data_IF_091142634693
#
_entry.id   IF_091142634693
#
_cell.length_a   1.000
_cell.length_b   1.000
_cell.length_c   1.000
_cell.angle_alpha   90.00
_cell.angle_beta   90.00
_cell.angle_gamma   90.00
#
_symmetry.space_group_name_H-M   'P 1'
#
loop_
_entity.id
_entity.type
_entity.pdbx_description
1 polymer ?
#
# COMPACT_ATOMS: atom_id res chain seq x y z
N UNK A 1 -5.44 34.16 -8.65
CA UNK A 1 -4.82 33.05 -9.04
C UNK A 1 -5.46 32.03 -7.95
N UNK A 2 -6.59 31.34 -8.15
CA UNK A 2 -6.86 30.16 -7.34
C UNK A 2 -6.37 29.10 -8.00
N UNK A 3 -5.32 28.00 -7.67
CA UNK A 3 -4.99 26.84 -7.94
C UNK A 3 -5.93 26.32 -7.96
N UNK A 4 -6.30 25.50 -9.80
CA UNK A 4 -7.85 24.79 -9.45
C UNK A 4 -6.46 23.51 -9.04
N UNK A 5 -7.08 22.29 -8.16
CA UNK A 5 -7.04 21.04 -8.20
C UNK A 5 -7.10 20.04 -9.46
N UNK A 6 -6.25 19.48 -9.86
CA UNK A 6 -6.43 18.16 -10.79
C UNK A 6 -7.16 17.09 -9.43
N UNK A 7 -8.31 17.04 -10.13
CA UNK A 7 -9.09 16.04 -8.50
C UNK A 7 -10.45 15.31 -9.21
N UNK A 8 -10.33 14.38 -10.37
CA UNK A 8 -11.63 13.23 -10.54
C UNK A 8 -10.33 12.09 -10.67
N UNK A 9 -9.46 12.23 -11.42
CA UNK A 9 -8.28 10.99 -11.88
C UNK A 9 -7.31 11.00 -10.57
N UNK A 10 -7.19 11.81 -10.67
CA UNK A 10 -5.76 11.87 -9.30
C UNK A 10 -6.62 11.61 -7.89
N UNK A 11 -7.97 12.13 -7.74
CA UNK A 11 -8.54 11.70 -6.69
C UNK A 11 -8.99 9.82 -6.54
N UNK A 12 -9.14 9.57 -7.71
CA UNK A 12 -9.95 8.15 -8.10
C UNK A 12 -8.52 7.01 -7.77
N UNK A 13 -7.54 7.38 -8.03
CA UNK A 13 -5.96 7.19 -8.07
C UNK A 13 -5.63 7.11 -6.80
N UNK A 14 -5.74 8.49 -6.28
CA UNK A 14 -5.42 8.65 -4.91
C UNK A 14 -6.53 7.91 -3.41
N UNK A 15 -7.76 7.82 -4.25
CA UNK A 15 -8.63 7.32 -2.96
C UNK A 15 -8.25 5.46 -2.92
N UNK A 16 -7.65 5.03 -4.45
CA UNK A 16 -7.83 3.76 -4.52
C UNK A 16 -6.39 3.10 -3.97
N UNK A 17 -5.29 4.02 -4.41
CA UNK A 17 -4.48 4.13 -3.52
C UNK A 17 -4.43 3.64 -1.69
N UNK A 18 -5.69 4.27 -1.37
CA UNK A 18 -5.98 4.54 -0.33
C UNK A 18 -7.42 4.08 0.55
N UNK A 19 -7.47 2.93 -0.21
CA UNK A 19 -8.53 1.49 0.38
C UNK A 19 -8.53 1.22 1.45
N UNK A 20 -8.60 1.89 2.49
CA UNK A 20 -8.46 1.52 4.16
C UNK A 20 -8.86 0.24 4.20
N UNK A 21 -8.99 -0.86 4.64
CA UNK A 21 -9.66 -1.82 5.19
C UNK A 21 -10.82 -1.61 6.02
N UNK A 22 -11.83 -2.34 6.32
CA UNK A 22 -12.93 -2.15 6.59
C UNK A 22 -12.25 -1.97 8.65
N UNK A 23 -11.62 -2.73 8.65
CA UNK A 23 -10.78 -3.37 9.90
C UNK A 23 -9.58 -2.90 9.70
N UNK A 24 -8.43 -1.87 9.98
CA UNK A 24 -7.43 -1.43 10.25
C UNK A 24 -6.25 -1.91 11.35
N UNK A 25 -5.38 -2.15 11.39
CA UNK A 25 -4.12 -2.49 12.60
C UNK A 25 -3.28 -1.73 12.31
N UNK A 26 -2.07 -0.69 13.12
CA UNK A 26 -1.50 -0.28 13.15
C UNK A 26 -0.93 -0.72 14.24
N UNK A 27 0.56 -0.98 14.41
CA UNK A 27 1.47 -0.74 15.29
C UNK A 27 2.58 -0.05 15.44
N UNK A 28 2.98 0.48 16.60
CA UNK A 28 4.40 1.38 16.74
C UNK A 28 5.14 0.37 17.92
N UNK A 29 6.00 0.55 17.38
CA UNK A 29 7.38 -0.55 18.51
C UNK A 29 8.01 1.02 18.87
N UNK A 30 8.02 1.18 19.96
CA UNK A 30 8.75 2.41 20.59
C UNK A 30 9.86 2.18 21.88
N UNK A 31 11.51 2.09 21.23
CA UNK A 31 12.06 1.79 22.33
C UNK A 31 12.61 3.15 22.99
N UNK A 32 12.46 2.87 24.22
CA UNK A 32 13.08 4.06 24.93
C UNK A 32 14.51 4.36 24.88
N UNK A 33 14.82 5.27 25.64
CA UNK A 33 15.55 6.39 25.49
C UNK A 33 16.82 5.86 26.33
N UNK A 34 16.32 5.65 27.94
CA UNK A 34 17.23 5.53 28.70
C UNK A 34 16.94 4.28 29.61
N UNK A 35 16.91 3.35 28.89
CA UNK A 35 15.61 1.74 29.25
C UNK A 35 16.49 1.12 28.34
N UNK A 36 16.20 -0.47 28.99
CA UNK A 36 15.97 -1.48 27.97
C UNK A 36 14.06 -2.29 27.62
N UNK A 37 13.73 -0.73 27.58
CA UNK A 37 12.13 -1.44 27.74
C UNK A 37 11.84 -1.09 26.09
N UNK A 38 10.96 -1.86 26.20
CA UNK A 38 10.32 -1.40 24.46
C UNK A 38 8.62 -1.36 24.82
N UNK A 39 8.23 -0.07 24.40
CA UNK A 39 6.23 -0.33 24.38
C UNK A 39 6.15 -0.73 22.75
N UNK A 40 5.26 -1.78 22.73
CA UNK A 40 4.58 -1.69 21.65
C UNK A 40 2.91 -2.02 22.02
N UNK A 41 2.32 -0.64 20.99
CA UNK A 41 1.33 -0.12 20.72
C UNK A 41 0.68 -0.63 19.37
N UNK A 42 -0.84 -1.49 19.67
CA UNK A 42 -1.59 -1.49 18.53
C UNK A 42 -2.45 -1.39 18.81
N UNK A 43 -3.02 -0.54 17.23
CA UNK A 43 -4.14 0.29 17.34
C UNK A 43 -5.08 -0.46 16.00
N UNK A 44 -6.15 -0.90 16.74
CA UNK A 44 -7.21 -1.24 15.77
C UNK A 44 -8.98 -0.46 15.48
N UNK A 45 -8.29 0.11 14.28
CA UNK A 45 -9.95 0.90 13.83
C UNK A 45 -10.81 0.37 13.29
N UNK A 46 -11.88 0.79 13.42
CA UNK A 46 -13.17 -0.05 12.35
C UNK A 46 -13.74 1.25 12.07
N UNK A 47 -14.36 0.91 10.52
CA UNK A 47 -15.55 1.72 9.79
C UNK A 47 -17.03 1.78 10.56
N UNK A 48 -16.99 2.82 10.77
CA UNK A 48 -18.12 3.34 11.02
C UNK A 48 -19.63 3.47 10.47
N UNK A 49 -18.96 3.61 9.22
CA UNK A 49 -20.35 3.60 8.24
C UNK A 49 -20.29 2.35 6.69
N UNK A 50 -20.16 0.97 7.43
CA UNK A 50 -20.04 -0.03 6.18
C UNK A 50 -20.64 0.10 4.93
N UNK A 51 -20.36 0.30 3.93
CA UNK A 51 -21.26 0.66 2.58
C UNK A 51 -21.77 -0.76 2.37
N UNK A 52 -21.96 -1.78 2.80
CA UNK A 52 -22.86 -3.03 2.42
C UNK A 52 -22.54 -4.10 4.01
N UNK A 53 -23.67 -4.90 3.48
CA UNK A 53 -23.90 -5.65 5.02
C UNK A 53 -22.84 -6.68 5.38
N UNK A 54 -21.54 -7.24 4.35
CA UNK A 54 -21.00 -7.90 4.65
C UNK A 54 -19.69 -7.32 5.21
N UNK A 55 -19.69 -6.16 4.77
CA UNK A 55 -18.65 -5.11 5.62
C UNK A 55 -18.95 -5.06 6.79
N UNK A 56 -20.47 -4.88 6.74
CA UNK A 56 -20.84 -4.60 8.52
C UNK A 56 -20.51 -5.84 9.13
N UNK A 57 -21.04 -7.19 8.72
CA UNK A 57 -20.69 -8.23 9.53
C UNK A 57 -19.22 -7.97 9.75
N UNK A 58 -18.33 -8.24 8.93
CA UNK A 58 -17.05 -8.57 9.16
C UNK A 58 -16.66 -7.05 10.48
N UNK A 59 -17.18 -5.86 10.06
CA UNK A 59 -16.94 -5.00 10.79
C UNK A 59 -17.08 -5.41 12.29
N UNK A 60 -18.38 -6.16 12.73
CA UNK A 60 -19.13 -6.11 13.61
C UNK A 60 -18.84 -7.63 14.55
N UNK A 61 -18.14 -8.26 13.61
CA UNK A 61 -17.25 -9.28 14.31
C UNK A 61 -15.63 -8.86 15.06
N UNK A 62 -15.21 -8.40 14.51
CA UNK A 62 -13.78 -7.80 14.89
C UNK A 62 -14.13 -6.68 15.56
N UNK A 63 -14.94 -5.87 16.18
CA UNK A 63 -15.72 -5.15 17.28
C UNK A 63 -16.16 -6.18 17.90
N UNK A 64 -16.66 -7.47 18.20
CA UNK A 64 -17.06 -8.21 19.39
C UNK A 64 -16.05 -8.87 19.52
N UNK A 65 -14.84 -9.18 19.04
CA UNK A 65 -13.86 -10.15 19.05
C UNK A 65 -12.77 -8.63 20.09
N UNK A 66 -12.61 -7.63 19.93
CA UNK A 66 -12.04 -6.56 20.57
C UNK A 66 -12.69 -6.04 21.80
N UNK A 67 -14.05 -6.58 21.95
CA UNK A 67 -14.55 -6.34 23.31
C UNK A 67 -14.59 -7.49 24.32
N UNK A 68 -14.50 -8.61 23.81
CA UNK A 68 -14.24 -9.84 24.10
C UNK A 68 -12.97 -10.05 24.56
N UNK A 69 -11.99 -9.34 24.54
CA UNK A 69 -10.79 -9.86 24.23
C UNK A 69 -10.01 -11.11 23.35
N UNK A 70 -10.87 -11.70 22.83
CA UNK A 70 -10.83 -12.26 21.72
C UNK A 70 -9.86 -12.17 19.98
N UNK A 71 -9.36 -10.67 20.39
CA UNK A 71 -8.93 -9.94 18.95
C UNK A 71 -7.23 -10.81 18.98
N UNK A 72 -6.96 -10.61 17.99
CA UNK A 72 -5.60 -11.23 17.78
C UNK A 72 -4.24 -10.48 18.72
N UNK A 73 -4.34 -9.05 18.97
CA UNK A 73 -3.72 -8.42 19.85
C UNK A 73 -3.93 -8.96 21.21
N UNK A 74 -5.58 -8.75 21.77
CA UNK A 74 -5.29 -9.41 23.37
C UNK A 74 -4.53 -10.92 23.27
N UNK A 75 -4.42 -11.48 22.47
CA UNK A 75 -3.98 -13.25 22.10
C UNK A 75 -2.69 -12.90 22.44
N UNK A 76 -2.11 -12.09 21.45
CA UNK A 76 -0.09 -11.80 21.64
C UNK A 76 -0.06 -11.64 22.63
N UNK A 77 -0.66 -9.95 23.50
CA UNK A 77 0.46 -9.73 24.79
C UNK A 77 -0.51 -9.99 25.90
N UNK A 78 -1.23 -11.04 25.52
CA UNK A 78 -2.02 -12.23 26.78
C UNK A 78 -0.84 -13.23 27.11
N UNK A 79 0.06 -13.39 26.48
CA UNK A 79 1.29 -14.70 26.34
C UNK A 79 2.77 -13.84 26.80
N UNK A 80 2.38 -12.68 26.82
CA UNK A 80 3.93 -12.09 27.63
C UNK A 80 3.50 -11.72 29.00
N UNK A 81 4.59 -11.26 29.53
CA UNK A 81 4.69 -10.60 31.12
C UNK A 81 5.04 -9.45 31.30
N UNK A 82 4.34 -8.20 30.70
CA UNK A 82 4.54 -7.14 30.92
C UNK A 82 5.39 -6.68 31.93
N UNK A 83 5.56 -5.11 32.06
CA UNK A 83 6.46 -4.31 33.23
C UNK A 83 4.63 -3.55 33.02
N UNK A 84 4.25 -2.80 32.17
CA UNK A 84 2.87 -2.52 32.12
C UNK A 84 2.22 -2.76 31.45
N UNK A 85 0.08 -3.06 30.97
CA UNK A 85 -0.20 -2.81 30.02
C UNK A 85 -1.66 -1.79 30.29
N UNK A 86 -1.64 -1.57 28.86
CA UNK A 86 -2.78 -0.41 28.87
C UNK A 86 -4.21 -0.83 27.97
N UNK A 87 -5.18 -0.69 28.00
CA UNK A 87 -6.51 -0.97 26.99
C UNK A 87 -6.85 0.58 26.87
N UNK A 88 -7.16 0.94 25.98
CA UNK A 88 -7.97 2.13 25.60
C UNK A 88 -8.89 1.91 24.66
N UNK A 89 -10.44 1.79 25.06
CA UNK A 89 -11.55 1.70 24.31
C UNK A 89 -11.94 3.27 23.41
N UNK A 90 -12.17 3.79 22.35
CA UNK A 90 -13.06 4.48 22.02
C UNK A 90 -14.25 4.84 20.98
N UNK A 91 -14.97 5.27 21.54
CA UNK A 91 -16.46 4.67 21.33
C UNK A 91 -17.10 6.04 20.37
N UNK A 92 -17.58 5.92 19.22
CA UNK A 92 -18.45 6.96 18.42
C UNK A 92 -19.80 6.93 18.46
N UNK A 93 -20.93 7.44 18.55
CA UNK A 93 -22.41 7.19 18.20
C UNK A 93 -22.91 5.37 18.87
N UNK A 94 -22.32 5.25 20.58
CA UNK A 94 -22.89 4.13 21.16
C UNK A 94 -21.59 3.11 20.66
N UNK A 95 -21.06 3.08 19.26
CA UNK A 95 -20.49 2.05 18.48
C UNK A 95 -19.01 2.53 18.61
N UNK A 96 -18.45 1.43 18.96
CA UNK A 96 -17.11 1.06 18.72
C UNK A 96 -15.98 1.82 17.15
N UNK A 97 -14.65 2.85 18.06
CA UNK A 97 -14.37 3.69 16.84
C UNK A 97 -13.18 3.09 16.56
N UNK A 98 -12.32 2.81 17.78
CA UNK A 98 -11.32 1.96 17.76
C UNK A 98 -10.86 1.45 19.10
N UNK A 99 -9.70 0.29 19.02
CA UNK A 99 -9.38 -0.46 20.51
C UNK A 99 -7.78 -0.04 20.08
N UNK A 100 -6.96 0.50 21.49
CA UNK A 100 -5.60 0.88 21.33
C UNK A 100 -5.28 -0.05 23.06
N UNK A 101 -4.33 -1.08 22.32
CA UNK A 101 -3.68 -2.16 23.47
C UNK A 101 -2.14 -1.57 23.41
N UNK A 102 -1.39 -1.90 24.29
CA UNK A 102 -0.30 -1.21 24.73
C UNK A 102 0.48 -1.90 25.85
N UNK A 103 1.77 -2.59 25.39
CA UNK A 103 2.36 -3.18 26.32
C UNK A 103 3.71 -2.54 26.64
N UNK A 104 4.11 -2.38 27.55
CA UNK A 104 5.71 -1.90 27.81
C UNK A 104 6.59 -3.78 28.38
N UNK A 105 7.44 -4.37 27.89
CA UNK A 105 8.00 -5.18 27.61
C UNK A 105 9.29 -5.09 27.70
N UNK A 106 10.82 -5.82 28.13
CA UNK A 106 11.63 -6.12 28.05
C UNK A 106 12.14 -5.92 26.43
N UNK A 107 13.33 -5.85 25.64
CA UNK A 107 13.40 -4.99 24.50
C UNK A 107 13.68 -6.79 23.89
N UNK A 108 14.26 -7.94 24.73
CA UNK A 108 14.99 -9.17 24.17
C UNK A 108 13.28 -10.17 24.19
N UNK A 109 12.22 -9.15 24.65
CA UNK A 109 10.92 -10.16 24.58
C UNK A 109 10.10 -9.64 23.20
N UNK A 110 10.51 -8.77 22.71
CA UNK A 110 10.29 -8.06 21.17
C UNK A 110 9.36 -9.22 20.43
N UNK A 111 10.60 -10.27 19.99
CA UNK A 111 10.07 -11.28 19.37
C UNK A 111 9.16 -12.05 19.58
N UNK A 112 8.85 -12.22 20.81
CA UNK A 112 7.89 -12.85 21.62
C UNK A 112 6.16 -12.42 21.02
N UNK A 113 6.14 -11.42 21.09
CA UNK A 113 4.83 -10.38 20.51
C UNK A 113 4.77 -10.92 19.05
N UNK A 114 5.12 -11.07 18.15
CA UNK A 114 5.19 -11.37 16.67
C UNK A 114 5.10 -13.00 16.61
N UNK A 115 5.54 -14.04 17.39
CA UNK A 115 5.96 -15.69 17.48
C UNK A 115 5.00 -15.91 16.74
N UNK A 116 3.40 -15.75 16.76
CA UNK A 116 2.68 -16.42 15.62
C UNK A 116 2.32 -15.66 14.30
N UNK A 117 3.76 -14.87 13.73
CA UNK A 117 3.46 -14.79 12.45
C UNK A 117 4.64 -15.45 11.64
N UNK A 118 5.51 -15.21 10.91
CA UNK A 118 6.47 -15.68 9.92
C UNK A 118 7.21 -14.53 9.40
N UNK A 119 7.66 -13.69 10.78
CA UNK A 119 8.85 -12.73 10.63
C UNK A 119 9.86 -13.26 11.99
N UNK A 120 11.05 -12.70 11.61
CA UNK A 120 12.20 -13.10 12.79
C UNK A 120 12.49 -11.73 13.28
N UNK A 121 13.01 -10.91 14.37
CA UNK A 121 13.60 -10.07 14.99
C UNK A 121 14.77 -10.33 16.22
N UNK A 122 15.84 -9.51 15.64
CA UNK A 122 16.59 -9.36 16.05
C UNK A 122 16.95 -8.20 17.04
N UNK A 123 17.28 -7.95 17.89
CA UNK A 123 17.94 -6.90 18.67
C UNK A 123 19.80 -7.14 19.21
N UNK A 124 20.25 -6.23 18.32
CA UNK A 124 21.97 -6.34 18.55
C UNK A 124 22.20 -4.92 19.25
N UNK A 125 22.99 -4.93 20.12
CA UNK A 125 23.81 -3.75 20.80
C UNK A 125 25.33 -4.13 20.75
N UNK A 126 26.03 -2.84 20.30
CA UNK A 126 27.42 -2.78 20.31
C UNK A 126 27.82 -1.89 21.22
N UNK A 127 29.09 -1.79 20.78
CA UNK A 127 29.87 -0.12 21.19
C UNK A 127 29.16 1.05 20.74
N UNK A 128 27.74 1.71 21.74
CA UNK A 128 26.87 2.86 21.65
C UNK A 128 26.27 2.68 20.51
N UNK A 129 25.49 1.53 19.88
CA UNK A 129 24.64 1.45 19.17
C UNK A 129 23.59 0.78 19.36
N UNK A 130 22.38 0.48 18.96
CA UNK A 130 21.62 -0.41 19.38
C UNK A 130 20.86 -0.53 17.47
N UNK A 131 20.96 -1.92 17.25
CA UNK A 131 20.09 -2.00 15.80
C UNK A 131 19.24 -3.47 16.18
N UNK A 132 17.81 -2.58 15.33
CA UNK A 132 16.69 -3.79 15.08
C UNK A 132 16.89 -4.30 13.61
N UNK A 133 16.83 -5.71 13.75
CA UNK A 133 16.85 -6.14 12.40
C UNK A 133 15.55 -7.39 12.24
N UNK A 134 14.91 -6.73 11.01
CA UNK A 134 13.85 -7.79 10.87
C UNK A 134 13.59 -8.16 9.53
N UNK A 135 13.78 -9.90 9.56
CA UNK A 135 13.34 -10.71 8.48
C UNK A 135 12.12 -11.03 8.32
N UNK A 136 11.31 -10.83 6.97
CA UNK A 136 10.39 -11.26 6.74
C UNK A 136 10.05 -12.90 6.13
N UNK A 137 9.50 -13.68 6.39
CA UNK A 137 9.33 -14.99 6.01
C UNK A 137 8.45 -15.40 4.55
N UNK A 138 8.15 -15.94 4.54
CA UNK A 138 6.82 -16.16 3.19
C UNK A 138 5.78 -16.18 4.32
N UNK A 139 4.40 -14.98 3.73
CA UNK A 139 3.58 -14.78 4.30
C UNK A 139 2.66 -16.71 4.89
N UNK A 140 2.03 -16.84 5.95
CA UNK A 140 1.27 -17.73 5.87
C UNK A 140 -0.49 -17.41 6.37
N UNK A 141 -0.61 -15.84 6.16
CA UNK A 141 -1.82 -15.75 6.01
C UNK A 141 -3.19 -15.70 5.68
N UNK A 142 -2.70 -15.95 4.23
CA UNK A 142 -3.57 -16.61 2.90
C UNK A 142 -3.64 -18.38 3.23
N UNK A 143 -4.89 -18.76 3.18
CA UNK A 143 -5.24 -19.92 2.87
C UNK A 143 -4.81 -20.40 0.91
N UNK A 144 -4.90 -21.52 0.68
CA UNK A 144 -4.94 -22.26 -0.51
C UNK A 144 -6.02 -21.43 -1.38
N UNK A 145 -7.07 -21.41 -0.68
CA UNK A 145 -7.65 -21.19 -1.29
C UNK A 145 -8.07 -19.55 -1.90
N UNK A 146 -7.80 -18.73 -1.38
CA UNK A 146 -7.18 -17.48 -1.21
C UNK A 146 -5.99 -17.31 -2.23
N UNK A 147 -4.75 -18.17 -2.49
CA UNK A 147 -4.43 -18.15 -3.23
C UNK A 147 -4.42 -18.34 -4.24
N UNK A 148 -5.09 -19.57 -5.11
CA UNK A 148 -5.75 -20.01 -6.33
C UNK A 148 -6.70 -18.65 -6.67
N UNK A 149 -7.63 -17.87 -5.62
CA UNK A 149 -8.63 -17.36 -6.38
C UNK A 149 -7.99 -15.63 -6.59
N UNK A 150 -6.71 -15.27 -5.74
CA UNK A 150 -5.38 -14.21 -5.94
C UNK A 150 -5.27 -14.20 -7.40
N UNK A 151 -4.41 -15.50 -7.85
CA UNK A 151 -3.86 -16.02 -9.02
C UNK A 151 -4.86 -15.69 -10.09
N UNK A 152 -6.21 -15.91 -10.16
CA UNK A 152 -6.91 -15.75 -11.26
C UNK A 152 -7.44 -14.56 -11.01
N UNK A 153 -7.77 -13.96 -10.19
CA UNK A 153 -7.72 -12.49 -10.47
C UNK A 153 -6.35 -11.56 -10.49
N UNK A 154 -5.40 -11.96 -10.55
CA UNK A 154 -4.27 -11.02 -10.73
C UNK A 154 -3.50 -11.67 -12.33
N UNK A 155 -4.35 -12.85 -12.69
CA UNK A 155 -4.57 -13.32 -14.26
C UNK A 155 -5.29 -12.39 -15.46
N UNK A 156 -6.51 -11.79 -14.43
CA UNK A 156 -7.47 -10.91 -15.37
C UNK A 156 -7.34 -9.31 -15.14
N UNK A 157 -6.70 -9.02 -13.85
CA UNK A 157 -5.80 -7.79 -14.19
C UNK A 157 -4.71 -7.33 -14.81
N UNK A 158 -3.80 -8.33 -14.75
CA UNK A 158 -2.83 -8.09 -15.75
C UNK A 158 -2.67 -8.35 -16.95
N UNK A 159 -3.83 -8.51 -17.62
CA UNK A 159 -4.61 -8.12 -18.74
C UNK A 159 -5.02 -6.86 -19.15
N UNK A 160 -5.71 -6.15 -18.15
CA UNK A 160 -6.05 -4.85 -17.74
C UNK A 160 -4.72 -3.86 -17.94
N UNK A 161 -3.79 -4.37 -17.03
CA UNK A 161 -2.06 -3.42 -17.49
C UNK A 161 -1.67 -3.77 -18.56
N UNK A 162 -2.14 -4.78 -19.02
CA UNK A 162 -1.44 -4.87 -20.43
C UNK A 162 -2.38 -4.16 -21.61
N UNK A 163 -3.59 -3.79 -21.58
CA UNK A 163 -4.55 -3.09 -22.00
C UNK A 163 -4.26 -1.48 -21.93
N UNK A 164 -3.66 -1.15 -20.66
CA UNK A 164 -3.12 0.10 -20.22
C UNK A 164 -1.78 0.53 -20.80
N UNK A 165 -0.92 -0.82 -20.84
CA UNK A 165 0.72 -0.53 -21.65
C UNK A 165 0.20 0.28 -22.95
N UNK A 166 -0.98 -1.10 -23.67
CA UNK A 166 -1.14 -1.07 -24.84
C UNK A 166 -1.53 0.23 -24.97
N UNK A 167 -2.24 1.42 -24.71
CA UNK A 167 -2.78 2.45 -25.04
C UNK A 167 -2.38 3.68 -25.17
N UNK A 168 -0.65 3.76 -24.07
CA UNK A 168 0.21 4.28 -23.75
C UNK A 168 1.44 4.29 -24.88
N UNK A 169 0.94 3.07 -25.54
CA UNK A 169 2.15 2.74 -26.76
C UNK A 169 1.59 3.90 -27.56
N UNK A 170 0.48 3.34 -27.76
CA UNK A 170 -0.69 4.18 -29.20
C UNK A 170 -0.38 5.60 -28.99
N UNK A 171 -0.67 6.34 -27.96
CA UNK A 171 -0.60 7.73 -27.69
C UNK A 171 0.83 8.29 -27.79
N UNK A 172 1.83 7.30 -27.00
CA UNK A 172 3.43 7.95 -27.55
C UNK A 172 3.67 7.50 -29.21
N UNK A 173 3.20 7.04 -30.08
CA UNK A 173 3.25 7.26 -31.40
C UNK A 173 2.96 8.40 -31.91
N UNK A 174 1.43 8.59 -31.38
CA UNK A 174 1.45 9.90 -31.92
C UNK A 174 1.45 10.90 -31.92
N UNK A 175 2.04 10.93 -30.29
CA UNK A 175 3.08 11.90 -30.29
C UNK A 175 4.68 12.19 -30.20
N UNK A 176 4.89 11.18 -30.76
CA UNK A 176 6.16 11.18 -31.48
C UNK A 176 6.03 11.82 -32.93
N UNK A 177 4.79 11.40 -33.39
CA UNK A 177 4.79 12.34 -35.04
C UNK A 177 4.27 13.49 -34.51
N UNK A 178 3.76 13.91 -33.69
CA UNK A 178 2.82 15.13 -33.26
C UNK A 178 3.62 15.79 -31.77
N UNK A 179 5.21 15.87 -32.00
CA UNK A 179 5.96 16.68 -30.52
C UNK A 179 5.15 18.13 -29.51
N UNK A 180 4.59 18.41 -30.55
CA UNK A 180 4.17 19.77 -30.23
C UNK A 180 2.76 19.78 -29.73
N UNK A 181 2.19 18.15 -29.83
CA UNK A 181 0.64 18.10 -29.32
C UNK A 181 0.93 17.40 -27.49
N UNK A 182 1.93 17.10 -27.39
CA UNK A 182 2.74 16.63 -26.02
C UNK A 182 2.31 16.82 -25.18
N UNK A 183 2.08 18.33 -24.65
CA UNK A 183 1.80 19.38 -23.26
C UNK A 183 0.46 19.18 -23.10
N UNK A 184 -0.52 19.56 -24.44
CA UNK A 184 -1.98 19.26 -24.06
C UNK A 184 -2.54 18.03 -24.08
N UNK A 185 -2.20 17.15 -24.58
CA UNK A 185 -2.54 15.30 -24.42
C UNK A 185 -1.82 14.58 -23.09
N UNK A 186 -1.05 15.21 -22.55
CA UNK A 186 -0.68 14.95 -20.93
C UNK A 186 -1.14 15.25 -20.25
N UNK A 187 -1.38 16.97 -20.60
CA UNK A 187 -2.45 18.18 -19.06
C UNK A 187 -3.84 16.95 -19.61
N UNK A 188 -4.19 16.71 -20.23
CA UNK A 188 -5.65 16.21 -20.76
C UNK A 188 -5.41 14.54 -19.91
N UNK A 189 -4.53 14.11 -20.47
CA UNK A 189 -4.08 12.82 -19.37
C UNK A 189 -4.31 12.94 -17.58
N UNK A 190 -3.45 13.46 -17.29
CA UNK A 190 -3.38 13.97 -15.81
C UNK A 190 -4.56 14.48 -15.52
N UNK A 191 -5.74 15.38 -16.07
CA UNK A 191 -6.74 15.83 -15.20
C UNK A 191 -8.00 14.66 -15.35
N UNK A 192 -7.53 13.89 -16.19
CA UNK A 192 -8.70 12.67 -16.78
C UNK A 192 -10.14 13.07 -17.08
N UNK A 193 -10.93 12.81 -16.23
CA UNK A 193 -12.20 12.74 -16.36
C UNK A 193 -12.83 14.06 -15.97
N UNK A 194 -12.23 15.12 -15.78
CA UNK A 194 -12.20 16.39 -15.11
C UNK A 194 -13.56 17.25 -16.15
N UNK A 195 -14.34 17.98 -16.14
CA UNK A 195 -15.15 18.98 -17.00
C UNK A 195 -14.16 20.31 -17.49
N UNK A 196 -13.42 20.65 -16.96
CA UNK A 196 -12.39 21.40 -16.88
C UNK A 196 -11.32 21.01 -17.77
N UNK A 197 -11.02 19.80 -18.78
CA UNK A 197 -9.99 19.35 -18.79
C UNK A 197 -9.58 20.30 -20.11
N UNK A 198 -8.09 20.13 -20.52
CA UNK A 198 -7.54 20.52 -21.63
C UNK A 198 -7.79 20.56 -22.74
N UNK A 199 -8.36 21.58 -23.92
CA UNK A 199 -8.93 21.17 -25.47
C UNK A 199 -7.95 20.26 -26.48
N UNK A 200 -8.48 18.61 -26.33
CA UNK A 200 -7.82 17.95 -27.21
C UNK A 200 -8.37 17.94 -28.75
N UNK A 201 -7.64 17.80 -29.61
CA UNK A 201 -8.24 17.28 -30.92
C UNK A 201 -9.05 16.00 -31.17
N UNK A 202 -9.90 16.44 -32.16
CA UNK A 202 -11.07 14.87 -32.61
C UNK A 202 -10.09 13.34 -32.22
N UNK A 203 -9.31 13.86 -33.24
CA UNK A 203 -8.25 12.44 -33.36
C UNK A 203 -7.30 12.11 -32.04
N UNK A 204 -7.27 13.15 -30.84
CA UNK A 204 -6.62 12.70 -30.00
C UNK A 204 -7.07 12.30 -28.40
N UNK A 205 -8.44 12.53 -28.66
CA UNK A 205 -9.59 12.28 -27.72
C UNK A 205 -9.83 10.83 -27.50
N UNK A 206 -9.92 10.12 -28.18
CA UNK A 206 -9.76 8.52 -28.48
C UNK A 206 -8.61 7.92 -27.45
N UNK A 207 -7.07 8.50 -28.19
CA UNK A 207 -6.37 8.15 -27.57
C UNK A 207 -5.82 8.45 -26.15
N UNK A 208 -6.57 9.77 -25.59
CA UNK A 208 -6.35 9.54 -24.04
C UNK A 208 -7.65 8.86 -23.33
N UNK A 209 -8.93 9.13 -23.73
CA UNK A 209 -9.78 8.49 -23.06
C UNK A 209 -9.12 6.97 -23.10
N UNK A 210 -8.53 6.12 -24.11
CA UNK A 210 -8.09 4.47 -23.90
C UNK A 210 -7.44 4.90 -22.79
N UNK A 211 -6.49 5.77 -22.70
CA UNK A 211 -5.43 5.82 -21.56
C UNK A 211 -6.09 5.84 -19.84
N UNK A 212 -6.94 6.93 -20.12
CA UNK A 212 -7.66 6.92 -18.37
C UNK A 212 -8.73 6.12 -18.70
N UNK A 213 -9.19 5.49 -19.12
CA UNK A 213 -10.33 4.06 -19.36
C UNK A 213 -9.49 3.14 -18.78
N UNK A 214 -8.15 2.91 -19.48
CA UNK A 214 -7.62 1.65 -18.64
C UNK A 214 -7.07 1.77 -16.94
N UNK A 215 -6.46 3.11 -16.61
CA UNK A 215 -5.79 3.75 -15.00
C UNK A 215 -7.70 3.42 -14.45
N UNK A 216 -8.45 3.80 -14.98
CA UNK A 216 -9.32 3.82 -14.01
C UNK A 216 -10.07 2.38 -13.77
N UNK A 217 -9.97 1.54 -14.81
CA UNK A 217 -9.99 0.09 -14.71
C UNK A 217 -9.28 -0.57 -13.44
N UNK A 218 -7.91 -0.24 -13.48
CA UNK A 218 -7.04 -1.14 -13.14
C UNK A 218 -7.23 -0.56 -11.95
N UNK A 219 -7.76 0.93 -11.32
CA UNK A 219 -7.66 0.81 -9.78
C UNK A 219 -9.11 0.41 -9.19
N UNK A 220 -10.53 0.35 -10.25
CA UNK A 220 -11.49 -0.17 -9.45
C UNK A 220 -11.54 -1.77 -9.60
N UNK A 221 -10.46 -2.44 -10.10
CA UNK A 221 -10.56 -3.58 -9.87
C UNK A 221 -9.53 -3.98 -8.80
N UNK A 222 -8.89 -2.95 -7.87
CA UNK A 222 -8.02 -3.51 -6.98
C UNK A 222 -9.50 -3.18 -5.59
N UNK A 223 -10.14 -2.65 -5.71
CA UNK A 223 -11.35 -1.99 -4.80
C UNK A 223 -12.57 -3.13 -4.71
N UNK A 224 -12.68 -3.73 -5.87
CA UNK A 224 -13.60 -4.83 -5.89
C UNK A 224 -13.72 -5.66 -5.02
N UNK A 225 -14.71 -5.68 -4.43
CA UNK A 225 -14.87 -6.60 -3.02
C UNK A 225 -15.62 -8.14 -3.80
N UNK A 226 -14.71 -8.90 -2.88
CA UNK A 226 -15.40 -10.08 -2.96
C UNK A 226 -16.72 -10.88 -2.32
N UNK A 227 -16.96 -11.92 -2.37
CA UNK A 227 -18.20 -12.48 -1.87
C UNK A 227 -17.99 -12.35 0.01
N UNK A 228 -16.85 -12.21 0.46
CA UNK A 228 -16.15 -12.19 1.67
C UNK A 228 -16.23 -10.78 2.13
N UNK A 229 -16.68 -9.65 1.55
CA UNK A 229 -16.28 -7.90 1.32
C UNK A 229 -15.04 -7.77 1.64
N UNK A 230 -13.89 -8.56 1.31
CA UNK A 230 -12.52 -8.40 0.98
C UNK A 230 -12.33 -8.41 -0.39
N UNK A 231 -11.53 -7.00 -0.72
CA UNK A 231 -10.82 -6.41 -1.38
C UNK A 231 -9.96 -7.14 -1.93
N UNK A 232 -9.19 -6.99 -4.02
CA UNK A 232 -8.01 -7.61 -3.90
C UNK A 232 -7.11 -6.90 -3.91
N UNK A 233 -6.85 -5.51 -3.03
CA UNK A 233 -5.88 -5.16 -2.53
C UNK A 233 -5.17 -5.75 -1.49
N UNK A 234 -6.33 -5.98 -0.28
CA UNK A 234 -5.96 -7.16 0.58
C UNK A 234 -5.97 -8.26 0.23
N UNK A 235 -6.35 -8.68 -0.56
CA UNK A 235 -5.44 -10.61 -0.71
C UNK A 235 -4.39 -10.40 -1.09
N UNK A 236 -3.84 -9.13 -1.65
CA UNK A 236 -2.86 -9.27 -2.48
C UNK A 236 -1.86 -8.87 -1.06
N UNK A 237 -2.01 -8.07 0.54
CA UNK A 237 -1.15 -8.04 1.41
C UNK A 237 -1.21 -9.31 2.13
N UNK A 238 -2.55 -9.82 2.36
CA UNK A 238 -2.27 -11.41 2.99
C UNK A 238 -1.71 -12.33 2.05
N UNK A 239 -1.28 -12.23 0.98
CA UNK A 239 -0.30 -13.23 0.01
C UNK A 239 0.98 -13.14 0.59
N UNK A 240 1.46 -11.24 0.14
CA UNK A 240 2.87 -11.04 0.14
C UNK A 240 3.35 -10.54 1.57
N UNK A 241 2.45 -10.24 2.31
CA UNK A 241 2.79 -9.50 3.75
C UNK A 241 2.66 -10.29 4.69
N UNK A 242 3.84 -10.79 5.62
CA UNK A 242 3.71 -11.66 6.73
C UNK A 242 3.46 -10.86 7.76
N UNK A 243 3.48 -9.60 7.62
CA UNK A 243 3.15 -8.17 9.03
C UNK A 243 1.77 -8.46 9.25
N UNK A 244 1.24 -8.55 10.37
CA UNK A 244 -0.07 -8.73 10.57
C UNK A 244 -0.62 -7.51 10.89
N UNK A 245 0.24 -6.02 10.39
CA UNK A 245 -0.21 -5.00 10.67
C UNK A 245 1.00 -4.10 10.01
N UNK A 246 0.70 -2.88 9.52
CA UNK A 246 1.19 -1.90 9.45
C UNK A 246 2.12 -0.91 10.57
N UNK A 247 3.17 -1.51 10.56
CA UNK A 247 4.53 -1.39 11.56
C UNK A 247 5.09 0.08 11.30
N UNK A 248 5.53 0.62 12.50
CA UNK A 248 6.53 1.96 12.56
C UNK A 248 7.18 1.81 13.71
N UNK A 249 8.61 1.69 13.80
CA UNK A 249 9.56 1.55 14.59
C UNK A 249 10.00 3.31 15.23
N UNK A 250 9.82 3.51 16.41
CA UNK A 250 10.35 4.64 16.93
C UNK A 250 11.83 4.34 17.76
N UNK A 251 13.18 4.35 17.34
CA UNK A 251 13.82 4.99 18.01
C UNK A 251 14.08 5.94 18.73
N UNK A 252 14.86 6.38 19.83
CA UNK A 252 14.74 6.89 20.99
C UNK A 252 15.70 8.79 19.89
N UNK A 253 16.52 8.10 19.17
CA UNK A 253 17.52 8.95 18.63
C UNK A 253 17.19 8.52 16.78
N UNK A 254 18.15 9.80 16.44
CA UNK A 254 17.87 10.08 14.73
C UNK A 254 18.54 8.26 14.63
N UNK A 255 18.33 7.82 12.95
CA UNK A 255 18.85 6.36 12.66
C UNK A 255 20.22 6.71 11.85
N UNK A 256 21.06 6.18 12.55
CA UNK A 256 22.48 6.38 12.01
C UNK A 256 22.34 5.62 10.23
N UNK A 257 21.70 4.61 10.49
CA UNK A 257 21.49 3.73 9.33
C UNK A 257 20.26 2.97 9.20
N UNK A 258 19.42 3.03 7.94
CA UNK A 258 18.58 2.33 7.57
C UNK A 258 17.83 1.61 6.63
N UNK A 259 17.53 0.39 6.37
CA UNK A 259 17.80 -0.15 5.23
C UNK A 259 15.89 -1.07 4.53
N UNK A 260 15.22 -1.35 3.81
CA UNK A 260 14.38 -1.67 3.76
C UNK A 260 13.14 -0.98 3.88
N UNK A 261 13.12 0.41 4.50
CA UNK A 261 12.43 1.14 4.77
C UNK A 261 11.96 2.06 3.50
N UNK A 262 10.92 2.70 2.91
CA UNK A 262 10.24 3.28 2.49
C UNK A 262 10.25 4.74 2.48
N UNK A 263 9.90 5.23 3.80
CA UNK A 263 9.17 6.46 4.15
C UNK A 263 9.28 5.95 5.56
N UNK A 264 10.49 7.22 6.47
CA UNK A 264 10.82 6.45 7.78
C UNK A 264 11.08 5.37 8.16
N UNK A 265 10.45 5.37 9.59
CA UNK A 265 10.70 4.05 9.55
C UNK A 265 9.55 3.21 9.91
N UNK A 266 8.78 3.13 8.55
CA UNK A 266 7.40 2.67 8.82
C UNK A 266 7.64 1.39 7.48
N UNK A 267 6.73 0.45 7.82
CA UNK A 267 6.90 -1.03 7.07
C UNK A 267 5.23 -0.88 6.15
N UNK A 268 4.79 -0.30 5.34
CA UNK A 268 3.72 -0.34 4.67
C UNK A 268 3.11 -1.78 4.34
N UNK A 269 1.93 -1.58 3.94
CA UNK A 269 0.51 -2.56 3.73
C UNK A 269 1.82 -3.13 1.83
N UNK A 270 0.91 -3.70 1.57
CA UNK A 270 1.08 -4.27 -0.10
C UNK A 270 0.16 -3.34 -1.05
N UNK A 271 0.95 -2.72 -2.26
CA UNK A 271 0.25 -1.83 -2.56
C UNK A 271 0.32 -2.14 -4.02
N UNK A 272 -0.71 -2.59 -4.84
CA UNK A 272 -0.75 -3.02 -5.84
C UNK A 272 -0.77 -1.87 -6.81
N UNK A 273 -0.63 -0.10 -6.58
CA UNK A 273 -0.77 0.43 -7.60
C UNK A 273 0.53 0.70 -7.32
N UNK A 274 1.36 0.98 -6.68
CA UNK A 274 3.05 1.09 -6.52
C UNK A 274 3.16 0.18 -7.42
N UNK A 275 3.19 -1.27 -6.91
CA UNK A 275 3.41 -2.53 -7.60
C UNK A 275 3.68 -2.08 -9.46
N UNK A 276 2.15 -1.71 -10.23
CA UNK A 276 1.97 -1.36 -11.39
C UNK A 276 2.92 -0.14 -11.87
N UNK A 277 3.63 0.59 -11.07
CA UNK A 277 4.17 2.25 -11.09
C UNK A 277 5.40 1.72 -11.68
N UNK A 278 5.61 0.71 -10.25
CA UNK A 278 7.42 0.20 -10.36
C UNK A 278 7.64 -0.20 -12.10
N UNK A 279 6.84 -0.74 -12.52
CA UNK A 279 7.28 -1.76 -13.74
C UNK A 279 7.45 -0.30 -15.29
N UNK A 280 7.40 1.10 -14.33
CA UNK A 280 7.90 1.74 -14.89
C UNK A 280 9.45 1.97 -15.54
N UNK A 281 9.91 1.85 -16.86
CA UNK A 281 10.86 1.77 -17.73
C UNK A 281 11.35 0.28 -18.02
N UNK A 282 10.36 -0.82 -17.75
CA UNK A 282 10.44 -1.90 -18.31
C UNK A 282 9.59 -1.99 -19.77
N UNK A 283 8.38 -1.53 -19.56
CA UNK A 283 7.35 -1.60 -21.16
C UNK A 283 7.24 -0.08 -21.29
N UNK A 284 7.01 0.75 -20.45
CA UNK A 284 6.87 2.48 -21.30
C UNK A 284 7.60 3.18 -20.21
N UNK A 285 7.87 4.35 -20.47
CA UNK A 285 8.70 5.49 -19.57
C UNK A 285 8.28 7.17 -20.65
N UNK A 286 8.14 7.90 -20.06
CA UNK A 286 7.43 8.35 -18.36
C UNK A 286 6.22 6.94 -18.60
N UNK A 287 5.69 6.63 -17.22
CA UNK A 287 4.80 5.90 -17.50
C UNK A 287 3.39 7.45 -16.73
N UNK A 288 1.93 7.62 -17.14
CA UNK A 288 1.10 8.45 -16.71
C UNK A 288 0.75 8.02 -15.41
N UNK A 289 0.56 6.69 -15.25
CA UNK A 289 0.00 6.19 -13.98
C UNK A 289 0.89 6.11 -13.00
N UNK A 290 2.05 6.05 -13.21
CA UNK A 290 3.53 6.24 -12.32
C UNK A 290 3.50 7.52 -11.51
N UNK A 291 3.16 8.73 -12.58
CA UNK A 291 3.53 10.14 -12.34
C UNK A 291 2.39 10.87 -11.56
N UNK A 292 1.37 10.20 -11.67
CA UNK A 292 -0.22 10.29 -10.56
C UNK A 292 0.14 9.75 -9.13
N UNK A 293 0.57 9.42 -9.32
CA UNK A 293 1.07 8.39 -7.54
C UNK A 293 2.37 9.03 -7.19
N UNK A 294 3.15 10.09 -7.09
CA UNK A 294 3.80 10.61 -6.82
C UNK A 294 3.91 11.68 -5.93
N UNK A 295 4.02 12.27 -4.51
CA UNK A 295 4.01 13.31 -4.04
C UNK A 295 4.05 14.80 -4.75
N UNK A 296 4.94 14.71 -5.88
CA UNK A 296 4.98 15.81 -6.57
C UNK A 296 4.97 15.38 -8.00
N UNK A 297 3.60 15.18 -8.36
CA UNK A 297 3.23 15.28 -9.92
C UNK A 297 3.80 16.11 -11.03
N UNK A 298 4.78 15.94 -12.04
CA UNK A 298 5.57 16.63 -13.07
C UNK A 298 4.24 17.32 -13.55
N UNK A 299 4.59 18.93 -13.97
CA UNK A 299 3.58 19.54 -14.77
C UNK A 299 3.64 18.71 -16.28
N UNK A 300 2.72 18.97 -17.06
CA UNK A 300 2.31 18.35 -18.55
C UNK A 300 3.59 18.46 -19.20
N UNK A 301 4.38 20.04 -19.20
CA UNK A 301 5.35 20.21 -19.36
C UNK A 301 6.86 19.68 -19.95
N UNK A 302 6.55 19.45 -18.18
CA UNK A 302 7.93 18.29 -17.36
C UNK A 302 7.81 17.27 -18.09
N UNK A 303 6.37 16.62 -18.27
CA UNK A 303 6.51 15.26 -19.10
C UNK A 303 6.49 15.38 -20.47
N UNK A 304 6.11 16.09 -21.03
CA UNK A 304 6.08 16.49 -22.54
C UNK A 304 7.92 16.54 -23.10
N UNK A 305 8.43 16.80 -22.28
CA UNK A 305 9.79 16.29 -22.38
C UNK A 305 10.91 15.72 -22.35
N UNK A 306 9.94 14.64 -21.38
CA UNK A 306 10.77 13.32 -20.88
C UNK A 306 11.01 12.46 -22.53
N UNK A 307 11.90 11.64 -22.47
CA UNK A 307 11.86 10.63 -23.39
C UNK A 307 11.41 9.95 -23.18
N UNK A 308 10.93 9.50 -24.14
CA UNK A 308 9.89 8.04 -25.01
C UNK A 308 9.81 7.00 -25.36
N UNK A 309 9.86 5.98 -24.21
CA UNK A 309 9.82 4.69 -24.01
C UNK A 309 8.50 3.85 -24.31
N UNK A 310 7.98 3.22 -24.99
CA UNK A 310 7.52 2.41 -25.10
C UNK A 310 7.83 1.06 -26.00
N UNK A 311 8.23 -0.25 -25.20
CA UNK A 311 8.01 -1.35 -25.92
C UNK A 311 6.78 -2.14 -26.11
N UNK A 312 7.00 -3.51 -26.85
CA UNK A 312 5.42 -4.61 -27.26
C UNK A 312 5.46 -4.73 -25.39
N UNK A 313 4.55 -4.86 -25.02
CA UNK A 313 4.04 -6.20 -23.94
C UNK A 313 4.06 -7.34 -24.84
N UNK A 314 4.84 -8.41 -24.60
CA UNK A 314 4.81 -9.78 -25.01
C UNK A 314 3.47 -10.43 -24.66
N UNK A 315 3.28 -10.97 -23.65
CA UNK A 315 1.97 -11.12 -22.61
C UNK A 315 1.47 -10.58 -21.31
N UNK A 316 0.20 -11.07 -21.26
CA UNK A 316 -0.31 -10.62 -19.62
C UNK A 316 0.55 -11.65 -18.55
N UNK A 317 0.79 -12.63 -18.80
CA UNK A 317 1.82 -13.49 -18.09
C UNK A 317 3.03 -13.17 -17.56
N UNK A 318 3.93 -12.12 -18.28
CA UNK A 318 4.88 -11.35 -18.38
C UNK A 318 4.71 -10.24 -17.04
N UNK A 319 3.57 -9.65 -18.02
CA UNK A 319 3.27 -8.63 -16.40
C UNK A 319 2.62 -9.27 -14.86
N UNK A 320 1.94 -10.14 -15.31
CA UNK A 320 1.63 -11.11 -13.66
C UNK A 320 2.70 -11.54 -13.11
N UNK A 321 3.83 -11.87 -13.59
CA UNK A 321 5.19 -12.42 -13.11
C UNK A 321 6.00 -11.34 -12.80
N UNK A 322 5.96 -9.91 -13.31
CA UNK A 322 7.22 -8.87 -12.90
C UNK A 322 6.27 -8.37 -11.52
N UNK A 323 4.54 -8.26 -11.55
CA UNK A 323 4.06 -7.86 -10.68
C UNK A 323 4.39 -8.28 -9.33
N UNK A 324 4.19 -9.95 -9.43
CA UNK A 324 4.66 -10.78 -8.01
C UNK A 324 6.05 -10.24 -7.95
N UNK A 325 7.17 -10.08 -8.37
CA UNK A 325 8.27 -9.60 -8.01
C UNK A 325 8.33 -8.26 -7.55
N UNK A 326 7.72 -7.40 -8.09
CA UNK A 326 7.31 -6.14 -7.34
C UNK A 326 6.47 -5.84 -5.99
N UNK A 327 5.92 -7.11 -5.99
CA UNK A 327 5.36 -6.88 -4.82
C UNK A 327 5.50 -7.69 -3.28
N UNK A 328 7.45 -8.52 -4.24
CA UNK A 328 7.69 -9.40 -2.95
C UNK A 328 8.33 -8.19 -1.81
N UNK A 329 8.33 -8.68 -1.00
CA UNK A 329 8.76 -7.45 0.31
C UNK A 329 10.67 -7.71 0.28
N UNK A 330 10.75 -6.51 0.75
CA UNK A 330 12.28 -6.07 0.75
C UNK A 330 12.77 -7.36 1.99
N UNK A 331 14.06 -8.12 1.45
CA UNK A 331 14.91 -9.04 2.57
C UNK A 331 14.84 -9.15 4.27
N UNK A 332 15.38 -7.62 4.38
CA UNK A 332 15.21 -7.18 5.53
C UNK A 332 14.78 -5.38 5.78
N UNK A 333 14.23 -5.57 6.91
CA UNK A 333 14.27 -4.14 7.56
C UNK A 333 14.89 -3.85 8.52
N UNK A 334 16.43 -3.08 8.40
CA UNK A 334 17.14 -2.84 9.80
C UNK A 334 17.25 -1.38 9.66
N UNK A 335 17.14 -0.94 10.92
CA UNK A 335 17.70 0.13 11.66
C UNK A 335 18.65 -0.08 12.57
N UNK A 336 19.47 0.99 12.83
CA UNK A 336 20.27 1.19 13.58
C UNK A 336 20.83 2.89 14.04
N UNK A 337 20.64 2.77 15.76
CA UNK A 337 20.45 4.16 16.06
C UNK A 337 21.57 4.19 17.35
N UNK A 338 21.79 5.54 18.00
CA UNK A 338 22.86 5.34 18.97
C UNK A 338 22.51 5.19 20.47
N UNK A 339 22.55 4.30 21.04
CA UNK A 339 22.58 3.44 22.70
C UNK A 339 22.65 5.05 23.57
#
# INVERSE_FOLDING_TARGET
MRRALPSVLCALLLFVACTRPPVQDEVTIEFADDSDLVTVTAQTTFEMKPANDQIRKRVDAAREAAQTNNDEWSVRFGRLAPVSERVTLQRKYRALESVTRSVTIASDDLPRVFSDVSITMNLVRGDGWRELSIYPGTSGRATREEQRRFDEELNAWSRDVARYFTAVRHLYSYLDDNPGRAKYVFAAVIAGNDEDKPPVLEDEQPLVDAVVDSMVKIAEKMDEQNARAQTFAESADLIFNPFPARITVRVPHDAISSEGFTKGLTIEPVDLLKGVASLEGKWISPDPMAQLIQENIPTPEQLANMPRKAEPVSSSSEIASALREQLARPRAYVVRWRD
#
